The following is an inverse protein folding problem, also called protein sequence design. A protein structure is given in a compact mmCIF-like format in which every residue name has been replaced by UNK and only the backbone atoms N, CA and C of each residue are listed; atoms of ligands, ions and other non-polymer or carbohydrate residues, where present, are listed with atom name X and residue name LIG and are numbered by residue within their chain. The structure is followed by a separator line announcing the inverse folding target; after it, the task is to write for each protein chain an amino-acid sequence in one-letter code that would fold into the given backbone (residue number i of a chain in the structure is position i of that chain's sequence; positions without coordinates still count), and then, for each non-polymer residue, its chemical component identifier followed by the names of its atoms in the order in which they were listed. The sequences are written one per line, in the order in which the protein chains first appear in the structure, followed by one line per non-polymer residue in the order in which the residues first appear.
data_IF_736390192093
#
_entry.id   IF_736390192093
#
_cell.length_a   1.000
_cell.length_b   1.000
_cell.length_c   1.000
_cell.angle_alpha   90.00
_cell.angle_beta   90.00
_cell.angle_gamma   90.00
#
_symmetry.space_group_name_H-M   'P 1'
#
loop_
_entity.id
_entity.type
_entity.pdbx_description
1 polymer ?
#
# COMPACT_ATOMS: atom_id res chain seq x y z
N UNK A 1 19.46 -6.27 10.65
CA UNK A 1 18.56 -5.74 11.59
C UNK A 1 19.32 -3.78 11.93
N UNK A 2 19.31 -3.08 11.17
CA UNK A 2 19.35 -1.53 11.50
C UNK A 2 18.13 -0.93 12.44
N UNK A 3 18.57 -1.50 13.53
CA UNK A 3 17.31 -0.45 14.52
C UNK A 3 17.48 0.78 14.30
N UNK A 4 16.38 1.73 13.43
CA UNK A 4 16.59 2.66 14.02
C UNK A 4 15.78 3.07 15.00
N UNK A 5 16.53 3.91 15.77
CA UNK A 5 16.36 4.24 16.87
C UNK A 5 15.19 5.64 16.38
N UNK A 6 13.84 5.13 16.49
CA UNK A 6 12.94 6.46 16.62
C UNK A 6 13.08 7.41 17.33
N UNK A 7 14.39 7.91 17.76
CA UNK A 7 14.10 8.78 18.81
C UNK A 7 13.61 10.22 18.26
N UNK A 8 12.74 9.85 17.69
CA UNK A 8 11.76 11.53 17.29
C UNK A 8 11.43 12.36 18.40
N UNK A 9 12.09 13.50 18.49
CA UNK A 9 11.88 14.40 19.74
C UNK A 9 11.08 15.56 18.56
N UNK A 10 9.26 15.22 18.73
CA UNK A 10 8.51 16.16 18.39
C UNK A 10 9.00 17.20 19.47
N UNK A 11 9.54 18.34 18.64
CA UNK A 11 9.70 19.78 18.73
C UNK A 11 9.52 21.11 17.21
N UNK A 12 9.57 21.83 17.48
CA UNK A 12 9.47 23.09 16.54
C UNK A 12 10.97 23.08 15.90
N UNK A 13 11.87 22.64 16.89
CA UNK A 13 13.13 22.97 16.78
C UNK A 13 13.56 21.54 15.34
N UNK A 14 12.75 20.46 15.17
CA UNK A 14 12.80 19.27 14.56
C UNK A 14 12.37 18.92 13.57
N UNK A 15 12.85 18.47 12.46
CA UNK A 15 12.42 18.26 11.28
C UNK A 15 11.30 16.91 11.57
N UNK A 16 9.95 16.80 10.95
CA UNK A 16 9.62 15.46 10.64
C UNK A 16 10.32 14.38 9.63
N UNK A 17 10.21 12.76 9.35
CA UNK A 17 10.55 12.02 8.47
C UNK A 17 9.93 12.18 7.23
N UNK A 18 9.65 13.24 6.91
CA UNK A 18 8.75 13.28 5.30
C UNK A 18 9.31 12.71 4.49
N UNK A 19 11.00 11.94 4.44
CA UNK A 19 11.07 11.77 3.24
C UNK A 19 10.41 9.99 3.23
N UNK A 20 11.03 9.62 4.30
CA UNK A 20 10.43 7.94 4.39
C UNK A 20 8.52 8.12 4.05
N UNK A 21 8.04 9.13 4.69
CA UNK A 21 6.35 9.10 4.45
C UNK A 21 6.32 9.11 3.10
N UNK A 22 7.16 9.99 2.45
CA UNK A 22 6.99 9.86 0.63
C UNK A 22 7.36 8.89 0.33
N UNK A 23 8.33 8.06 0.79
CA UNK A 23 8.70 6.83 0.03
C UNK A 23 7.89 5.82 0.65
N UNK A 24 6.71 5.75 1.81
CA UNK A 24 6.10 4.83 1.93
C UNK A 24 4.64 4.62 0.89
N UNK A 25 4.41 6.24 1.00
CA UNK A 25 3.28 6.40 -0.17
C UNK A 25 3.47 6.46 -1.49
N UNK A 26 4.51 6.51 -1.75
CA UNK A 26 5.33 6.37 -3.48
C UNK A 26 5.12 4.19 -3.57
N UNK A 27 5.55 3.72 -2.55
CA UNK A 27 5.79 2.43 -2.43
C UNK A 27 4.36 1.36 -2.17
N UNK A 28 3.37 2.34 -2.20
CA UNK A 28 1.56 1.67 -2.43
C UNK A 28 1.64 1.88 -3.47
N UNK A 29 2.11 2.36 -4.42
CA UNK A 29 1.55 2.67 -5.64
C UNK A 29 1.96 1.49 -6.81
N UNK A 30 2.75 0.84 -6.24
CA UNK A 30 3.18 -0.61 -6.74
C UNK A 30 3.06 -2.09 -5.99
N UNK A 31 1.57 -2.70 -6.50
CA UNK A 31 1.44 -3.90 -5.68
C UNK A 31 1.85 -5.13 -6.30
N UNK A 32 2.71 -5.19 -7.45
CA UNK A 32 3.14 -6.18 -7.92
C UNK A 32 4.13 -7.27 -6.92
N UNK A 33 4.74 -7.09 -5.88
CA UNK A 33 5.74 -7.63 -4.65
C UNK A 33 4.45 -8.25 -3.94
N UNK A 34 2.79 -7.91 -3.67
CA UNK A 34 1.80 -8.75 -3.44
C UNK A 34 1.43 -9.98 -4.29
N UNK A 35 2.17 -9.65 -5.46
CA UNK A 35 1.98 -11.34 -6.19
C UNK A 35 1.44 -10.79 -7.99
N UNK A 36 0.93 -12.31 -8.45
CA UNK A 36 0.87 -11.58 -9.69
C UNK A 36 -0.97 -11.62 -9.29
N UNK A 37 -1.49 -11.11 -10.47
CA UNK A 37 -2.62 -10.64 -10.77
C UNK A 37 -3.68 -12.22 -11.17
N UNK A 38 -4.27 -12.63 -10.50
CA UNK A 38 -6.01 -13.26 -10.53
C UNK A 38 -7.03 -12.53 -11.16
N UNK A 39 -7.29 -11.44 -12.09
CA UNK A 39 -8.12 -10.93 -12.43
C UNK A 39 -9.29 -11.56 -13.64
N UNK A 40 -8.68 -12.85 -14.05
CA UNK A 40 -9.27 -13.32 -15.27
C UNK A 40 -9.79 -14.47 -14.88
N UNK A 41 -10.80 -14.60 -15.43
CA UNK A 41 -11.72 -16.25 -15.54
C UNK A 41 -11.47 -17.69 -15.22
N UNK A 42 -10.56 -17.64 -16.50
CA UNK A 42 -9.16 -19.23 -16.47
C UNK A 42 -8.20 -19.06 -15.49
N UNK A 43 -7.93 -17.98 -15.06
CA UNK A 43 -7.19 -17.77 -13.54
C UNK A 43 -8.09 -18.41 -12.33
N UNK A 44 -8.71 -17.40 -11.97
CA UNK A 44 -9.81 -17.72 -11.10
C UNK A 44 -10.41 -18.78 -10.89
N UNK A 45 -10.78 -19.53 -11.85
CA UNK A 45 -11.27 -21.14 -12.19
C UNK A 45 -10.15 -22.00 -11.44
N UNK A 46 -8.85 -21.65 -12.09
CA UNK A 46 -7.44 -22.70 -11.56
C UNK A 46 -7.33 -22.19 -9.83
N UNK A 47 -7.31 -21.14 -9.50
CA UNK A 47 -7.58 -20.70 -8.30
C UNK A 47 -8.79 -21.84 -7.05
N UNK A 48 -9.85 -21.21 -8.04
CA UNK A 48 -11.13 -21.99 -6.80
C UNK A 48 -10.46 -23.65 -7.21
N UNK A 49 -10.40 -24.67 -8.25
CA UNK A 49 -10.02 -25.67 -7.97
C UNK A 49 -8.96 -26.25 -7.16
N UNK A 50 -8.29 -25.07 -7.05
CA UNK A 50 -6.77 -25.25 -6.52
C UNK A 50 -6.86 -25.18 -5.10
N UNK A 51 -7.72 -24.32 -4.26
CA UNK A 51 -7.91 -23.75 -3.04
C UNK A 51 -9.26 -24.19 -2.81
N UNK A 52 -9.69 -25.26 -3.08
CA UNK A 52 -11.31 -26.31 -2.56
C UNK A 52 -10.94 -27.08 -2.55
N UNK A 53 -11.47 -28.58 -1.45
CA UNK A 53 -11.71 -29.05 -2.11
C UNK A 53 -13.32 -29.95 -1.65
N UNK A 54 -14.04 -29.65 -2.23
CA UNK A 54 -15.17 -29.27 -2.19
C UNK A 54 -15.86 -28.46 -1.41
N UNK A 55 -16.18 -28.56 -0.14
CA UNK A 55 -16.97 -27.65 0.60
C UNK A 55 -15.97 -26.85 1.44
N UNK A 56 -14.56 -27.23 1.54
CA UNK A 56 -13.74 -26.93 2.41
C UNK A 56 -12.66 -26.30 1.63
N UNK A 57 -11.87 -25.74 2.52
CA UNK A 57 -10.43 -24.72 2.37
C UNK A 57 -9.10 -25.90 2.65
N UNK A 58 -8.51 -25.71 1.64
CA UNK A 58 -6.80 -26.82 1.41
C UNK A 58 -6.27 -25.83 2.26
N UNK A 59 -5.18 -26.60 3.20
CA UNK A 59 -4.06 -26.27 3.78
C UNK A 59 -2.74 -26.14 3.19
N UNK A 60 -2.94 -27.28 1.91
CA UNK A 60 -1.99 -27.59 0.93
C UNK A 60 -1.78 -27.45 -0.67
N UNK A 61 -1.45 -27.02 -1.03
CA UNK A 61 -1.91 -27.37 -2.60
C UNK A 61 -0.45 -27.70 -3.40
N UNK A 62 -0.34 -28.45 -3.98
CA UNK A 62 0.71 -28.82 -4.77
C UNK A 62 1.81 -28.93 -3.72
N UNK A 63 2.09 -29.02 -2.57
CA UNK A 63 3.09 -29.37 -1.92
C UNK A 63 3.37 -28.41 -0.91
N UNK A 64 2.87 -27.21 -1.21
CA UNK A 64 2.82 -25.85 -0.72
C UNK A 64 2.19 -25.66 0.14
N UNK A 65 2.32 -25.27 1.44
CA UNK A 65 1.56 -24.61 2.42
C UNK A 65 0.93 -23.49 2.07
N UNK A 66 -0.48 -23.38 2.48
CA UNK A 66 -1.47 -22.08 2.07
C UNK A 66 -1.28 -21.16 3.13
N UNK A 67 -1.13 -20.30 3.29
CA UNK A 67 -0.86 -19.18 4.49
C UNK A 67 -2.43 -18.45 4.61
N UNK A 68 -3.18 -19.24 5.33
CA UNK A 68 -4.56 -18.14 5.15
C UNK A 68 -4.72 -17.19 6.37
N UNK A 69 -4.74 -15.93 6.11
CA UNK A 69 -5.05 -14.88 6.73
C UNK A 69 -6.17 -14.61 7.58
N UNK A 70 -6.56 -14.88 8.72
CA UNK A 70 -8.04 -14.71 9.00
C UNK A 70 -8.42 -12.82 9.67
N UNK A 71 -9.08 -12.62 8.84
CA UNK A 71 -9.63 -11.24 8.86
C UNK A 71 -8.79 -10.18 8.30
N UNK A 72 -9.58 -8.96 7.88
CA UNK A 72 -9.00 -7.75 6.79
C UNK A 72 -8.04 -7.30 7.55
N UNK A 73 -7.48 -7.21 9.04
CA UNK A 73 -6.37 -6.74 9.63
C UNK A 73 -5.66 -7.12 9.70
N UNK A 74 -5.55 -8.55 9.27
CA UNK A 74 -3.94 -8.93 9.48
C UNK A 74 -4.09 -9.12 8.13
N UNK A 75 -5.01 -9.43 6.77
CA UNK A 75 -4.42 -8.74 5.75
C UNK A 75 -3.80 -7.52 5.12
N UNK A 76 -4.39 -6.61 5.84
CA UNK A 76 -3.56 -5.65 5.14
C UNK A 76 -2.13 -5.40 5.82
N UNK A 77 -2.26 -5.95 7.31
CA UNK A 77 -0.48 -6.22 7.70
C UNK A 77 0.13 -7.42 6.87
N UNK A 78 -0.40 -8.11 6.38
CA UNK A 78 0.35 -9.25 5.42
C UNK A 78 0.84 -8.47 4.31
N UNK A 79 -0.05 -7.65 3.29
CA UNK A 79 0.29 -6.99 2.21
C UNK A 79 1.03 -6.14 2.55
N UNK A 80 1.39 -5.22 3.56
CA UNK A 80 2.22 -4.10 4.02
C UNK A 80 3.77 -4.98 4.28
N UNK A 81 4.08 -6.17 4.50
CA UNK A 81 5.23 -6.77 4.96
C UNK A 81 5.82 -7.43 3.20
N UNK A 82 4.61 -7.35 2.59
CA UNK A 82 5.49 -7.50 0.79
C UNK A 82 5.65 -6.16 0.26
N UNK A 83 5.46 -5.18 1.15
CA UNK A 83 5.94 -3.86 0.22
C UNK A 83 7.18 -3.15 0.62
N UNK A 84 8.71 -3.41 -0.23
CA UNK A 84 9.47 -2.49 0.36
C UNK A 84 9.51 -1.46 0.19
N UNK A 85 9.87 -0.35 1.61
CA UNK A 85 10.00 0.83 1.50
C UNK A 85 11.86 1.00 2.03
N UNK A 86 12.67 1.35 1.01
CA UNK A 86 14.31 1.30 1.39
C UNK A 86 14.11 0.13 1.70
N UNK A 87 15.37 -0.03 3.06
CA UNK A 87 15.52 -1.55 3.93
C UNK A 87 14.41 -2.37 4.60
N UNK A 88 13.42 -1.73 4.49
CA UNK A 88 12.46 -2.08 5.19
C UNK A 88 10.71 -2.38 4.85
N UNK A 89 10.25 -3.02 5.35
CA UNK A 89 8.71 -3.38 4.48
C UNK A 89 7.79 -1.96 5.23
N UNK A 90 6.86 -1.90 4.68
CA UNK A 90 5.85 -0.57 4.65
C UNK A 90 5.33 -0.90 5.74
N UNK A 91 5.09 -1.89 6.58
CA UNK A 91 4.20 -2.40 7.80
C UNK A 91 5.66 -1.91 9.01
N UNK A 92 6.80 -2.17 8.52
CA UNK A 92 7.70 -1.32 9.66
C UNK A 92 7.72 -0.12 9.62
N UNK A 93 7.71 0.70 8.80
CA UNK A 93 7.36 2.07 8.92
C UNK A 93 6.41 2.79 9.57
N UNK A 94 5.05 2.06 9.09
CA UNK A 94 3.74 2.39 9.59
C UNK A 94 3.91 2.26 11.41
N UNK A 95 4.43 1.22 12.05
CA UNK A 95 4.80 1.22 13.11
C UNK A 95 5.56 1.83 13.53
N UNK A 96 6.51 2.11 13.30
CA UNK A 96 7.65 3.38 13.36
C UNK A 96 6.33 5.10 13.33
N UNK A 97 5.63 5.27 12.11
CA UNK A 97 5.04 6.17 12.00
C UNK A 97 3.95 6.10 13.25
N UNK A 98 3.37 4.97 13.95
CA UNK A 98 2.16 4.91 14.65
C UNK A 98 2.65 4.91 16.17
N UNK A 99 4.27 4.64 16.04
CA UNK A 99 4.32 5.04 17.49
C UNK A 99 4.77 6.59 17.98
N UNK A 100 4.83 7.33 16.83
CA UNK A 100 5.11 9.24 16.84
C UNK A 100 3.77 9.39 17.05
N UNK A 101 2.48 9.00 16.06
CA UNK A 101 1.01 9.48 16.42
C UNK A 101 0.91 9.37 17.85
N UNK A 102 1.44 8.01 18.75
CA UNK A 102 1.06 8.03 20.17
C UNK A 102 1.86 9.03 20.90
N UNK A 103 2.93 9.08 20.68
CA UNK A 103 4.40 10.24 21.59
C UNK A 103 3.43 11.53 21.28
N UNK A 104 2.35 12.17 20.52
CA UNK A 104 2.22 13.05 19.75
C UNK A 104 0.98 13.99 21.50
N UNK A 105 0.63 12.47 21.89
CA UNK A 105 -0.24 12.69 23.22
C UNK A 105 0.21 13.51 24.44
N UNK A 106 1.53 13.16 24.29
CA UNK A 106 2.78 13.82 25.43
C UNK A 106 3.07 15.07 24.81
N UNK A 107 2.26 16.09 24.41
CA UNK A 107 2.88 17.06 24.13
C UNK A 107 2.02 18.14 24.95
N UNK A 108 2.57 19.03 25.35
CA UNK A 108 1.85 20.31 25.79
C UNK A 108 1.67 20.83 25.17
N UNK A 109 -0.11 20.93 25.59
CA UNK A 109 -1.16 21.97 24.44
C UNK A 109 -1.19 22.86 25.31
N UNK A 110 -1.65 24.32 23.61
CA UNK A 110 -1.31 25.14 24.35
C UNK A 110 -2.98 26.01 24.25
N UNK A 111 -3.38 25.52 23.30
CA UNK A 111 -4.82 25.62 22.78
C UNK A 111 -5.83 24.77 22.65
N UNK A 112 -6.95 24.79 23.14
CA UNK A 112 -8.21 24.23 23.03
C UNK A 112 -9.64 24.62 22.05
N UNK A 113 -10.11 23.91 21.46
CA UNK A 113 -11.46 24.49 20.60
C UNK A 113 -12.44 23.19 20.73
N UNK A 114 -13.88 23.73 21.22
CA UNK A 114 -14.69 22.95 21.38
C UNK A 114 -14.89 22.77 19.63
N UNK A 115 -14.37 22.91 18.72
CA UNK A 115 -14.91 21.99 17.15
C UNK A 115 -13.70 21.61 17.27
N UNK A 116 -13.49 20.27 16.27
CA UNK A 116 -12.27 19.83 15.19
C UNK A 116 -12.00 20.62 14.38
N UNK A 117 -10.46 21.38 14.47
CA UNK A 117 -9.93 22.14 13.70
C UNK A 117 -9.99 21.37 12.17
N UNK A 118 -9.77 22.26 11.02
CA UNK A 118 -9.91 21.55 9.77
C UNK A 118 -8.40 21.03 9.55
N UNK A 119 -7.75 20.22 8.67
CA UNK A 119 -6.59 19.91 8.26
C UNK A 119 -5.50 21.24 7.72
N UNK A 120 -6.33 21.56 6.93
CA UNK A 120 -5.59 23.23 6.74
C UNK A 120 -5.18 24.06 7.73
N UNK A 121 -6.28 24.45 8.47
CA UNK A 121 -6.47 25.71 9.35
C UNK A 121 -5.21 24.96 10.44
N UNK A 122 -5.30 23.59 10.77
CA UNK A 122 -4.29 23.05 11.49
C UNK A 122 -2.50 23.39 11.10
N UNK A 123 -2.99 23.12 9.87
CA UNK A 123 -1.35 23.36 9.17
C UNK A 123 -1.28 24.77 9.55
N UNK A 124 -1.54 25.47 8.56
CA UNK A 124 -1.46 27.26 8.47
C UNK A 124 -1.53 27.78 9.74
N UNK A 125 -2.04 27.32 11.01
CA UNK A 125 -1.45 27.70 12.56
C UNK A 125 -0.34 26.81 13.20
N UNK A 126 0.24 26.00 12.58
CA UNK A 126 1.47 25.08 13.07
C UNK A 126 1.01 24.24 14.56
N UNK A 127 -0.36 23.69 14.44
CA UNK A 127 -1.49 22.64 15.56
C UNK A 127 -1.28 21.31 14.73
N UNK A 128 -1.05 20.96 16.39
CA UNK A 128 -1.28 19.21 15.95
C UNK A 128 -2.27 18.51 17.08
N UNK A 129 -3.08 18.20 16.57
CA UNK A 129 -4.09 17.77 17.16
C UNK A 129 -3.64 16.85 18.34
N UNK A 130 -3.86 16.80 19.91
CA UNK A 130 -3.43 15.95 20.62
C UNK A 130 -4.23 14.80 21.74
N UNK A 131 -5.66 15.49 21.64
CA UNK A 131 -6.58 14.97 22.27
C UNK A 131 -7.67 15.37 22.75
N UNK A 132 -8.99 14.23 22.78
CA UNK A 132 -10.12 15.13 23.05
C UNK A 132 -10.69 14.95 24.36
N UNK A 133 -10.72 16.17 25.29
CA UNK A 133 -11.70 16.46 26.49
C UNK A 133 -12.72 15.95 26.82
N UNK A 134 -13.23 14.94 26.96
CA UNK A 134 -14.77 14.68 26.80
C UNK A 134 -15.31 14.90 27.67
N UNK A 135 -16.35 15.47 27.46
CA UNK A 135 -17.25 16.29 28.62
C UNK A 135 -19.14 15.87 28.13
N UNK A 136 -19.31 15.40 29.28
CA UNK A 136 -21.21 15.03 29.45
C UNK A 136 -21.92 15.93 29.01
N UNK A 137 -21.95 16.89 27.74
CA UNK A 137 -22.42 18.32 27.88
C UNK A 137 -24.01 18.93 28.49
N UNK A 138 -24.77 17.54 28.36
CA UNK A 138 -25.70 17.29 29.11
C UNK A 138 -26.05 17.23 30.47
N UNK A 139 -24.92 16.68 30.80
CA UNK A 139 -24.90 17.30 32.83
C UNK A 139 -24.27 18.00 33.01
N UNK A 140 -22.85 18.52 32.67
CA UNK A 140 -21.50 19.63 32.93
C UNK A 140 -22.39 20.67 32.33
N UNK A 141 -23.22 21.16 31.13
CA UNK A 141 -22.83 22.53 30.24
C UNK A 141 -21.67 22.64 29.56
N UNK A 142 -20.99 22.05 29.83
CA UNK A 142 -19.60 22.15 28.80
C UNK A 142 -19.59 21.12 27.34
N UNK A 143 -19.14 21.85 27.06
CA UNK A 143 -18.56 21.04 25.44
C UNK A 143 -17.57 20.03 25.58
N UNK A 144 -17.38 19.38 24.54
CA UNK A 144 -15.66 18.47 24.55
C UNK A 144 -14.90 19.09 23.84
N UNK A 145 -14.06 19.41 24.27
CA UNK A 145 -12.53 20.43 24.29
C UNK A 145 -11.85 19.64 23.40
N UNK A 146 -11.08 20.22 22.34
CA UNK A 146 -10.34 19.16 21.61
C UNK A 146 -8.92 19.99 22.20
N UNK A 147 -7.77 19.39 22.09
CA UNK A 147 -6.48 19.91 22.61
C UNK A 147 -5.61 19.73 21.62
N UNK A 148 -4.85 21.17 21.59
CA UNK A 148 -3.65 21.50 20.48
C UNK A 148 -2.47 21.72 20.92
N UNK A 149 -1.23 21.32 20.63
CA UNK A 149 -0.01 21.65 20.65
C UNK A 149 0.48 22.60 19.66
N UNK A 150 0.99 23.74 19.51
CA UNK A 150 1.62 24.51 19.12
C UNK A 150 2.97 23.81 18.67
N UNK A 151 3.47 23.65 17.30
CA UNK A 151 4.92 22.98 16.55
C UNK A 151 5.29 23.72 15.28
N UNK A 152 5.92 23.41 14.53
CA UNK A 152 6.30 23.59 13.06
C UNK A 152 4.98 23.02 12.02
N UNK A 153 5.08 24.40 10.92
CA UNK A 153 4.09 23.99 9.91
C UNK A 153 4.96 22.25 9.17
N UNK A 154 5.65 22.02 9.23
CA UNK A 154 5.91 20.69 9.07
C UNK A 154 5.77 19.60 9.63
N UNK A 155 5.87 19.68 10.96
CA UNK A 155 5.00 18.68 11.68
C UNK A 155 3.68 18.32 11.60
N UNK A 156 2.84 19.88 11.41
CA UNK A 156 1.69 19.83 11.83
C UNK A 156 0.93 19.36 10.11
N UNK A 157 1.50 19.38 9.08
CA UNK A 157 1.58 18.84 7.61
C UNK A 157 1.97 16.71 7.80
N UNK A 158 2.93 16.73 8.51
CA UNK A 158 3.38 15.67 8.65
C UNK A 158 2.14 14.28 9.32
N UNK A 159 1.72 14.85 10.41
CA UNK A 159 0.29 14.91 11.36
C UNK A 159 -1.03 14.47 10.55
N UNK A 160 -0.95 15.77 9.85
CA UNK A 160 -2.38 15.97 8.99
C UNK A 160 -2.23 13.99 8.03
N UNK A 161 -0.91 14.43 7.36
CA UNK A 161 -0.89 13.15 6.41
C UNK A 161 -1.11 11.73 7.26
N UNK A 162 -0.52 11.45 8.57
CA UNK A 162 -0.32 10.28 8.84
C UNK A 162 -1.68 9.88 9.98
N UNK A 163 -2.72 11.16 9.96
CA UNK A 163 -4.25 10.59 9.74
C UNK A 163 -4.60 9.81 8.82
N UNK A 164 -4.81 10.41 7.79
CA UNK A 164 -5.15 9.93 6.73
C UNK A 164 -4.54 8.75 6.57
N UNK A 165 -3.27 8.14 6.69
CA UNK A 165 -2.80 7.48 6.77
C UNK A 165 -3.28 5.75 6.53
N UNK A 166 -4.49 5.71 7.91
CA UNK A 166 -4.99 4.08 7.24
C UNK A 166 -6.47 4.18 6.43
N UNK A 167 -6.66 5.60 5.89
CA UNK A 167 -7.36 5.55 4.28
C UNK A 167 -6.76 4.98 3.58
N UNK A 168 -5.06 5.56 3.42
CA UNK A 168 -4.20 5.10 2.09
C UNK A 168 -4.21 3.61 1.97
N UNK A 169 -3.51 3.03 3.41
CA UNK A 169 -3.60 1.66 3.30
C UNK A 169 -4.61 0.81 3.29
N UNK A 170 -6.28 1.41 3.32
CA UNK A 170 -7.44 0.73 2.59
C UNK A 170 -7.82 0.56 0.99
N UNK A 171 -7.00 1.97 0.66
CA UNK A 171 -7.36 1.66 -0.68
C UNK A 171 -6.14 0.69 -1.59
N UNK A 172 -5.54 0.96 -0.70
CA UNK A 172 -3.82 -0.03 -1.26
C UNK A 172 -4.45 -1.84 -1.17
N UNK A 173 -4.98 -1.85 0.13
CA UNK A 173 -6.22 -3.17 0.54
C UNK A 173 -6.83 -3.64 -0.70
N UNK A 174 -7.66 -2.60 -0.99
CA UNK A 174 -8.77 -2.97 -1.97
C UNK A 174 -8.50 -2.67 -3.04
N UNK A 175 -7.62 -2.18 -4.11
CA UNK A 175 -6.75 -2.18 -5.40
C UNK A 175 -5.78 -3.87 -4.86
N UNK A 176 -5.50 -4.45 -3.89
CA UNK A 176 -4.81 -5.38 -3.68
C UNK A 176 -6.05 -6.87 -4.36
N UNK A 177 -7.22 -6.43 -4.03
CA UNK A 177 -8.36 -7.38 -3.61
C UNK A 177 -8.77 -6.88 -5.38
N UNK A 178 -9.03 -6.20 -5.67
CA UNK A 178 -9.90 -5.49 -6.86
C UNK A 178 -9.05 -6.14 -8.02
N UNK A 179 -7.43 -6.73 -8.03
CA UNK A 179 -6.37 -6.76 -8.85
C UNK A 179 -6.54 -8.43 -8.64
N UNK A 180 -7.02 -8.78 -7.93
CA UNK A 180 -6.63 -10.45 -7.49
C UNK A 180 -5.30 -11.01 -7.26
N UNK A 181 -4.46 -9.73 -6.22
CA UNK A 181 -3.71 -10.26 -6.20
C UNK A 181 -3.54 -10.65 -4.59
N UNK A 182 -4.56 -10.10 -4.06
CA UNK A 182 -5.02 -10.91 -2.61
C UNK A 182 -5.89 -11.35 -2.89
N UNK A 183 -6.60 -12.61 -2.77
CA UNK A 183 -7.81 -13.43 -2.50
C UNK A 183 -8.67 -13.76 -1.26
N UNK A 184 -9.43 -13.31 -1.27
CA UNK A 184 -10.73 -13.25 -0.16
C UNK A 184 -11.53 -14.39 -0.74
N UNK A 185 -11.61 -15.03 0.60
CA UNK A 185 -13.14 -16.00 0.62
C UNK A 185 -13.40 -15.81 1.98
N UNK A 186 -15.16 -15.67 1.86
CA UNK A 186 -15.64 -15.92 3.03
C UNK A 186 -16.15 -17.28 3.21
N UNK A 187 -16.25 -17.64 4.80
CA UNK A 187 -16.68 -18.89 5.18
C UNK A 187 -18.21 -18.25 6.07
N UNK A 188 -19.10 -18.57 4.76
CA UNK A 188 -20.80 -18.80 5.19
C UNK A 188 -21.22 -19.92 5.18
N UNK A 189 -22.79 -19.67 5.95
CA UNK A 189 -23.49 -21.42 6.14
C UNK A 189 -23.50 -22.33 5.18
N UNK A 190 -23.52 -21.95 3.59
CA UNK A 190 -23.42 -23.10 2.62
C UNK A 190 -21.90 -23.46 2.22
N UNK A 191 -20.59 -22.45 3.20
CA UNK A 191 -19.81 -22.89 3.12
C UNK A 191 -18.81 -22.36 2.55
N UNK A 192 -17.25 -22.33 2.86
CA UNK A 192 -16.17 -21.05 1.99
C UNK A 192 -16.74 -20.55 0.70
N UNK A 193 -16.15 -19.52 0.13
CA UNK A 193 -16.87 -18.88 -1.03
C UNK A 193 -15.94 -18.48 -1.49
N UNK A 194 -15.48 -18.04 -2.54
CA UNK A 194 -14.57 -17.10 -3.13
C UNK A 194 -15.42 -16.16 -4.00
N UNK A 195 -14.47 -14.61 -2.88
CA UNK A 195 -15.10 -13.55 -3.82
C UNK A 195 -14.37 -12.88 -4.70
N UNK A 196 -14.92 -12.77 -5.86
CA UNK A 196 -14.70 -11.76 -7.32
C UNK A 196 -14.11 -10.97 -7.06
N UNK A 197 -12.86 -10.69 -7.62
CA UNK A 197 -11.78 -9.32 -7.95
C UNK A 197 -13.20 -8.28 -8.19
N UNK A 198 -14.73 -8.24 -9.19
CA UNK A 198 -15.04 -7.39 -9.16
C UNK A 198 -16.08 -6.69 -8.10
N UNK A 199 -16.37 -7.78 -6.69
CA UNK A 199 -16.91 -7.15 -6.06
C UNK A 199 -16.30 -6.04 -5.12
N UNK A 200 -15.30 -5.40 -5.30
CA UNK A 200 -14.41 -5.07 -4.69
C UNK A 200 -14.28 -3.34 -5.03
N UNK A 201 -15.13 -3.02 -6.02
CA UNK A 201 -15.48 -1.78 -6.81
C UNK A 201 -15.82 -0.83 -6.10
N UNK A 202 -16.59 -1.32 -5.04
CA UNK A 202 -17.03 0.03 -3.96
C UNK A 202 -16.39 -0.32 -2.67
N UNK A 203 -16.05 0.63 -1.98
CA UNK A 203 -15.77 1.36 -0.79
C UNK A 203 -16.10 0.72 0.09
N UNK A 204 -17.61 0.33 0.18
CA UNK A 204 -18.66 -0.28 1.41
C UNK A 204 -18.73 -2.09 1.54
N UNK A 205 -17.35 -2.78 0.43
CA UNK A 205 -16.95 -4.10 0.72
C UNK A 205 -16.47 -4.51 1.72
N UNK A 206 -16.20 -3.43 2.71
CA UNK A 206 -15.27 -3.54 3.85
C UNK A 206 -15.85 -3.90 5.53
N UNK A 207 -17.66 -3.50 5.40
CA UNK A 207 -18.19 -3.73 6.65
C UNK A 207 -18.44 -5.18 6.84
N UNK A 208 -18.21 -5.93 7.97
CA UNK A 208 -19.44 -7.54 7.82
C UNK A 208 -18.12 -8.56 7.84
N UNK A 209 -16.60 -8.27 7.58
CA UNK A 209 -16.41 -9.46 7.08
C UNK A 209 -14.97 -10.20 8.06
N UNK A 210 -16.16 -10.43 8.93
CA UNK A 210 -15.50 -10.83 10.34
C UNK A 210 -15.15 -12.58 10.01
N UNK A 211 -15.78 -13.21 9.02
CA UNK A 211 -15.50 -14.55 9.22
C UNK A 211 -14.96 -14.66 7.64
N UNK A 212 -13.63 -14.08 7.27
CA UNK A 212 -13.15 -13.43 5.60
C UNK A 212 -11.61 -14.48 6.03
N UNK A 213 -11.24 -15.26 5.20
CA UNK A 213 -10.20 -15.74 4.90
C UNK A 213 -9.78 -14.80 3.64
N UNK A 214 -7.90 -14.43 4.21
CA UNK A 214 -7.34 -13.96 2.81
C UNK A 214 -6.21 -15.19 2.38
N UNK A 215 -5.70 -14.90 1.30
CA UNK A 215 -4.77 -15.41 0.94
C UNK A 215 -3.70 -14.24 -0.34
N UNK A 216 -2.65 -14.17 -0.15
CA UNK A 216 -1.55 -13.53 -1.40
C UNK A 216 -1.38 -14.43 -1.79
N UNK A 217 -1.54 -14.07 -3.18
CA UNK A 217 -0.95 -14.69 -4.32
C UNK A 217 0.87 -15.09 -4.92
N UNK A 218 1.38 -13.69 -3.91
CA UNK A 218 2.78 -14.53 -3.61
C UNK A 218 3.38 -15.70 -2.87
N UNK A 219 2.29 -16.29 -1.98
CA UNK A 219 2.15 -17.26 -1.77
C UNK A 219 1.54 -18.64 -1.88
N UNK A 220 1.52 -18.20 -3.43
CA UNK A 220 1.15 -19.39 -4.12
C UNK A 220 1.78 -20.23 -4.98
N UNK A 221 1.80 -21.85 -4.61
CA UNK A 221 2.71 -22.86 -5.32
C UNK A 221 3.53 -21.49 -7.07
N UNK A 222 4.45 -21.60 -7.08
CA UNK A 222 4.90 -21.05 -8.20
C UNK A 222 4.92 -21.63 -9.71
N UNK A 223 4.49 -23.29 -9.48
CA UNK A 223 3.94 -23.81 -10.44
C UNK A 223 2.51 -23.10 -10.92
N UNK A 224 2.01 -22.33 -10.08
CA UNK A 224 0.96 -22.18 -10.49
C UNK A 224 0.88 -20.67 -11.42
N UNK A 225 1.64 -19.66 -11.19
CA UNK A 225 1.81 -18.74 -12.10
C UNK A 225 3.03 -18.89 -13.04
N UNK A 226 3.74 -19.97 -13.17
CA UNK A 226 4.99 -20.07 -13.67
C UNK A 226 4.53 -21.51 -14.95
N UNK A 227 3.65 -22.11 -14.61
CA UNK A 227 3.57 -23.03 -15.64
C UNK A 227 3.09 -23.18 -16.73
N UNK A 228 4.24 -23.90 -17.95
CA UNK A 228 4.26 -23.53 -19.57
C UNK A 228 4.80 -21.98 -19.69
N UNK A 229 5.66 -21.56 -18.83
CA UNK A 229 6.72 -20.36 -19.09
C UNK A 229 7.93 -20.66 -19.46
N UNK A 230 8.86 -20.52 -19.88
CA UNK A 230 10.29 -20.84 -20.74
C UNK A 230 11.13 -20.14 -19.36
N UNK A 231 12.39 -20.85 -19.50
CA UNK A 231 13.50 -20.03 -18.35
C UNK A 231 14.08 -18.96 -18.49
N UNK A 232 14.08 -18.25 -18.99
CA UNK A 232 14.14 -16.81 -19.37
C UNK A 232 13.23 -16.29 -19.19
N UNK A 233 11.33 -16.05 -19.43
CA UNK A 233 10.38 -15.49 -18.89
C UNK A 233 10.37 -15.55 -17.34
N UNK A 234 10.70 -16.89 -16.37
CA UNK A 234 10.06 -17.31 -15.44
C UNK A 234 10.97 -16.18 -14.65
N UNK A 235 12.35 -15.76 -14.97
CA UNK A 235 13.79 -15.39 -14.87
C UNK A 235 13.16 -13.82 -14.58
N UNK A 236 12.90 -13.57 -16.00
CA UNK A 236 12.17 -11.91 -15.53
C UNK A 236 11.57 -11.26 -14.99
N UNK A 237 10.16 -12.56 -15.02
CA UNK A 237 9.02 -12.12 -13.84
C UNK A 237 9.41 -11.98 -12.81
N UNK A 238 10.53 -12.50 -12.16
CA UNK A 238 11.11 -12.31 -10.79
C UNK A 238 11.84 -11.05 -10.81
N UNK A 239 12.07 -9.94 -11.83
CA UNK A 239 12.83 -9.20 -11.72
C UNK A 239 11.98 -7.81 -12.16
N UNK A 240 10.41 -8.51 -12.64
CA UNK A 240 9.16 -7.15 -12.68
C UNK A 240 8.84 -6.40 -11.66
N UNK A 241 8.80 -6.53 -10.49
CA UNK A 241 8.37 -5.93 -9.38
C UNK A 241 9.13 -4.93 -9.36
N UNK A 242 10.46 -5.01 -9.13
CA UNK A 242 11.75 -4.39 -9.15
C UNK A 242 12.20 -3.05 -9.79
N UNK A 243 11.73 -3.69 -11.30
CA UNK A 243 11.99 -2.97 -12.74
C UNK A 243 11.00 -2.01 -12.50
N UNK A 244 9.50 -2.24 -12.11
CA UNK A 244 8.52 -1.39 -11.98
C UNK A 244 8.66 -0.31 -10.91
N UNK A 245 9.53 -0.67 -10.04
CA UNK A 245 9.72 0.22 -9.16
C UNK A 245 10.70 1.17 -9.52
N UNK A 246 12.01 0.45 -10.14
CA UNK A 246 12.85 1.60 -10.70
C UNK A 246 11.85 2.36 -11.74
N UNK A 247 11.20 2.08 -12.91
CA UNK A 247 10.99 2.96 -13.85
C UNK A 247 9.75 4.05 -12.70
N UNK A 248 8.88 3.73 -11.79
CA UNK A 248 8.49 4.45 -11.09
C UNK A 248 9.10 5.41 -10.72
N UNK A 249 10.57 5.17 -9.79
CA UNK A 249 11.52 6.03 -9.17
C UNK A 249 11.87 7.28 -9.88
N UNK A 250 12.13 6.79 -11.48
CA UNK A 250 12.58 7.07 -12.40
C UNK A 250 12.22 8.58 -12.77
N UNK A 251 10.30 8.29 -13.20
CA UNK A 251 9.44 9.10 -13.45
C UNK A 251 8.98 10.31 -12.29
N UNK A 252 9.07 9.90 -11.34
CA UNK A 252 8.98 10.70 -10.40
C UNK A 252 10.20 11.70 -9.67
N UNK A 253 11.21 11.42 -10.16
CA UNK A 253 12.76 12.30 -10.14
C UNK A 253 12.26 14.12 -10.66
N UNK A 254 12.49 14.71 -10.01
CA UNK A 254 11.74 15.84 -10.03
C UNK A 254 12.61 17.09 -11.00
N UNK A 255 13.69 16.25 -10.68
CA UNK A 255 15.08 17.31 -11.63
C UNK A 255 15.32 16.30 -12.99
N UNK A 256 15.06 16.18 -13.85
CA UNK A 256 15.66 16.37 -15.51
C UNK A 256 14.77 16.89 -16.41
N UNK A 257 15.40 16.71 -17.75
CA UNK A 257 15.21 17.65 -18.84
C UNK A 257 14.12 17.40 -19.22
N UNK A 258 13.65 18.51 -20.02
CA UNK A 258 12.26 18.31 -21.07
C UNK A 258 11.72 17.00 -22.08
N UNK A 259 12.90 16.10 -21.58
CA UNK A 259 12.84 14.80 -22.42
C UNK A 259 12.52 13.52 -21.74
N UNK A 260 11.03 12.72 -21.83
CA UNK A 260 11.11 11.73 -20.73
C UNK A 260 11.53 10.71 -21.49
N UNK A 261 11.97 9.08 -21.10
CA UNK A 261 11.95 8.40 -21.53
C UNK A 261 11.01 7.80 -22.63
N UNK A 262 11.29 7.28 -23.31
CA UNK A 262 10.41 6.58 -24.48
C UNK A 262 10.43 5.35 -24.28
N UNK A 263 9.37 4.53 -24.87
CA UNK A 263 9.40 3.10 -24.52
C UNK A 263 10.45 2.12 -25.12
N UNK A 264 11.35 2.54 -25.73
CA UNK A 264 12.18 2.04 -26.59
C UNK A 264 13.39 2.13 -25.52
N UNK A 265 13.86 3.12 -24.96
CA UNK A 265 14.58 3.47 -23.84
C UNK A 265 14.51 2.31 -22.41
N UNK A 266 12.80 2.70 -22.61
CA UNK A 266 12.51 1.43 -21.13
C UNK A 266 13.09 0.28 -21.44
N UNK A 267 12.99 -0.12 -22.65
CA UNK A 267 12.97 -1.71 -22.99
C UNK A 267 14.29 -2.00 -23.37
N UNK A 268 15.30 -0.88 -23.54
CA UNK A 268 16.95 -1.00 -23.46
C UNK A 268 17.11 -0.88 -22.17
N UNK A 269 16.56 -0.15 -21.33
CA UNK A 269 17.64 -0.14 -19.81
C UNK A 269 16.64 -1.02 -18.67
N UNK A 270 15.86 -2.00 -19.25
CA UNK A 270 14.86 -3.31 -18.63
C UNK A 270 16.06 -4.15 -18.98
N UNK A 271 16.51 -4.54 -20.08
CA UNK A 271 17.75 -5.14 -20.77
C UNK A 271 19.00 -4.73 -20.19
N UNK A 272 19.59 -3.75 -19.86
CA UNK A 272 21.25 -3.85 -20.12
C UNK A 272 21.12 -3.89 -18.18
N UNK A 273 20.09 -3.14 -17.41
CA UNK A 273 20.04 -2.79 -16.27
C UNK A 273 19.80 -4.01 -15.14
N UNK A 274 18.08 -4.53 -15.44
CA UNK A 274 17.75 -5.56 -15.01
C UNK A 274 17.81 -6.70 -15.71
N UNK A 275 18.86 -7.03 -16.84
CA UNK A 275 19.52 -8.51 -17.84
C UNK A 275 17.97 -8.82 -18.04
N UNK A 276 17.04 -8.08 -18.36
CA UNK A 276 15.20 -8.89 -19.13
C UNK A 276 15.52 -9.22 -20.36
N UNK A 277 15.02 -10.46 -20.99
CA UNK A 277 15.21 -10.77 -21.99
C UNK A 277 14.25 -10.99 -23.04
N UNK A 278 13.14 -11.38 -22.37
CA UNK A 278 11.74 -11.63 -22.88
C UNK A 278 11.37 -10.29 -23.32
N UNK A 279 10.77 -9.85 -24.36
CA UNK A 279 10.09 -8.90 -24.89
C UNK A 279 8.69 -8.80 -24.00
N UNK A 280 8.27 -9.76 -24.22
CA UNK A 280 6.65 -9.84 -23.72
C UNK A 280 6.96 -8.76 -21.75
N UNK A 281 7.81 -9.45 -21.15
CA UNK A 281 7.81 -9.62 -19.86
C UNK A 281 8.57 -7.83 -19.59
N UNK A 282 9.00 -7.27 -20.37
CA UNK A 282 9.48 -5.74 -21.22
C UNK A 282 8.40 -5.09 -21.24
N UNK A 283 7.47 -5.32 -21.93
CA UNK A 283 6.43 -4.56 -22.57
C UNK A 283 4.98 -4.48 -21.33
N UNK A 284 4.68 -5.51 -20.79
CA UNK A 284 3.97 -5.57 -19.47
C UNK A 284 4.47 -4.47 -18.41
N UNK A 285 6.17 -4.42 -17.89
CA UNK A 285 6.52 -3.51 -16.94
C UNK A 285 6.26 -2.10 -17.70
N UNK A 286 6.44 -1.90 -18.91
CA UNK A 286 5.88 -0.71 -19.74
C UNK A 286 4.53 -0.47 -19.03
N UNK A 287 3.31 -1.59 -19.78
CA UNK A 287 2.30 -1.37 -19.42
C UNK A 287 1.55 -0.98 -18.09
N UNK A 288 2.21 -1.62 -17.22
CA UNK A 288 1.83 -1.83 -15.64
C UNK A 288 2.68 -0.76 -15.07
N UNK A 289 3.08 0.03 -15.78
CA UNK A 289 3.50 1.17 -14.50
C UNK A 289 3.12 2.42 -14.59
N UNK A 290 2.70 2.52 -13.20
CA UNK A 290 1.82 3.80 -12.84
C UNK A 290 2.16 5.00 -13.43
N UNK A 291 2.06 5.34 -14.67
CA UNK A 291 3.23 6.32 -15.58
C UNK A 291 2.36 7.00 -16.53
N UNK A 292 0.84 6.97 -15.91
CA UNK A 292 -0.29 7.80 -16.80
C UNK A 292 -0.10 8.78 -17.66
N UNK A 293 0.74 10.00 -16.86
CA UNK A 293 0.83 11.28 -17.80
C UNK A 293 2.25 11.01 -18.97
N UNK A 294 2.85 9.99 -18.61
CA UNK A 294 3.78 9.80 -19.38
C UNK A 294 3.63 9.02 -20.84
N UNK A 295 2.52 8.28 -20.74
CA UNK A 295 2.05 7.64 -22.00
C UNK A 295 1.06 8.49 -22.59
N UNK A 296 0.12 9.60 -22.12
CA UNK A 296 -0.48 10.44 -22.79
C UNK A 296 0.13 11.97 -23.36
N UNK A 297 1.85 12.31 -22.78
CA UNK A 297 2.52 13.20 -23.55
C UNK A 297 3.45 12.82 -24.24
N UNK A 298 3.11 12.09 -25.25
CA UNK A 298 3.63 11.64 -26.69
C UNK A 298 4.30 13.09 -27.39
N UNK A 299 5.46 13.25 -27.40
CA UNK A 299 6.03 14.76 -27.83
C UNK A 299 5.78 16.06 -27.41
N UNK A 300 6.31 17.37 -26.70
CA UNK A 300 6.59 17.94 -27.60
C UNK A 300 7.25 18.15 -28.42
N UNK A 301 6.48 18.66 -29.99
CA UNK A 301 7.95 19.05 -30.57
C UNK A 301 7.97 20.30 -30.17
N UNK A 302 9.73 19.73 -30.62
CA UNK A 302 10.67 20.87 -30.22
C UNK A 302 9.99 22.41 -31.03
N UNK A 303 9.35 23.74 -30.75
CA UNK A 303 10.01 25.19 -31.43
C UNK A 303 11.10 25.03 -31.52
#
# INVERSE_FOLDING_TARGET
MVDRSFDWKISRDTSPPLHDLAELLSAFEIVEEVGPRYDVGKRLQQLEDGLFNGMRLRSIADGHPLNWINGFRQAKNEILKKIPVGSQSALDTVIGFKKLMAARTDLSWTNDSPVLLTDEYRIEQELVFVRSKASNEYVTGRPTLHCYAQISSDWARFFVELDAMDSAITTLTLRCLKEGRAICVLEEAPGPQLQVPSRWDTKSGLRGHVKSRFLLTCDLPEAWNLKKMDVLERADRKRKAEALRWLYAEYRRMEWPLEFLTKVEVRTLLETKFGMKTTKVRDEVWEEAPLSNWRGRGRRKNT
#
